data_IF_945570581911
#
_entry.id   IF_945570581911
#
_cell.length_a   1.000
_cell.length_b   1.000
_cell.length_c   1.000
_cell.angle_alpha   90.00
_cell.angle_beta   90.00
_cell.angle_gamma   90.00
#
_symmetry.space_group_name_H-M   'P 1'
#
loop_
_entity.id
_entity.type
_entity.pdbx_description
1 polymer ?
#
# COMPACT_ATOMS: atom_id res chain seq x y z
N UNK A 1 6.11 -29.44 2.77
CA UNK A 1 7.31 -28.77 3.96
C UNK A 1 5.83 -27.53 3.97
N UNK A 2 5.32 -27.59 5.03
CA UNK A 2 5.02 -26.52 5.20
C UNK A 2 6.03 -25.14 5.43
N UNK A 3 5.73 -24.14 4.47
CA UNK A 3 6.45 -22.62 4.46
C UNK A 3 6.62 -21.91 5.73
N UNK A 4 7.58 -21.64 6.20
CA UNK A 4 7.98 -20.98 7.36
C UNK A 4 7.34 -19.72 6.81
N UNK A 5 6.92 -19.34 8.64
CA UNK A 5 5.59 -18.40 8.58
C UNK A 5 6.77 -17.25 8.86
N UNK A 6 6.55 -16.26 7.61
CA UNK A 6 6.95 -14.57 8.04
C UNK A 6 5.93 -13.85 8.09
N UNK A 7 6.40 -12.94 8.99
CA UNK A 7 5.93 -12.28 10.31
C UNK A 7 6.36 -10.61 9.92
N UNK A 8 5.88 -10.14 9.49
CA UNK A 8 6.24 -8.64 9.66
C UNK A 8 6.25 -8.01 10.70
N UNK A 9 7.41 -7.66 11.08
CA UNK A 9 7.88 -6.88 12.70
C UNK A 9 7.22 -5.45 12.39
N UNK A 10 6.46 -4.64 12.79
CA UNK A 10 5.60 -3.66 13.16
C UNK A 10 6.25 -3.35 14.68
N UNK A 11 7.16 -1.62 14.62
CA UNK A 11 7.33 -1.06 15.44
C UNK A 11 6.46 -0.25 15.63
N UNK A 12 5.44 -0.50 17.13
CA UNK A 12 4.61 0.50 18.19
C UNK A 12 5.68 1.68 18.33
N UNK A 13 4.75 2.69 18.23
CA UNK A 13 5.64 4.19 19.41
C UNK A 13 5.41 3.93 20.88
N UNK A 14 5.57 2.66 21.55
CA UNK A 14 5.75 2.54 22.90
C UNK A 14 7.14 1.69 22.88
N UNK A 15 7.90 2.02 23.47
CA UNK A 15 9.58 1.46 23.60
C UNK A 15 8.96 0.44 24.23
N UNK A 16 9.60 -0.82 23.46
CA UNK A 16 9.97 -2.53 23.87
C UNK A 16 8.04 -3.21 23.66
N UNK A 17 8.00 -2.31 22.90
CA UNK A 17 6.37 -3.29 22.16
C UNK A 17 6.81 -3.49 20.59
N UNK A 18 7.21 -4.38 20.36
CA UNK A 18 6.96 -5.02 18.92
C UNK A 18 6.31 -5.80 18.46
N UNK A 19 5.50 -5.28 17.35
CA UNK A 19 3.67 -5.55 17.01
C UNK A 19 4.44 -6.91 15.88
N UNK A 20 3.91 -7.51 16.48
CA UNK A 20 4.05 -8.96 15.03
C UNK A 20 2.43 -9.01 14.35
N UNK A 21 2.82 -8.11 12.72
CA UNK A 21 1.68 -8.70 11.92
C UNK A 21 1.76 -9.82 11.04
N UNK A 22 1.03 -10.45 11.10
CA UNK A 22 0.88 -11.74 10.05
C UNK A 22 0.13 -11.49 8.51
N UNK A 23 1.00 -11.53 7.49
CA UNK A 23 0.45 -11.21 6.17
C UNK A 23 -0.25 -12.26 5.76
N UNK A 24 -0.14 -13.34 6.24
CA UNK A 24 -1.45 -14.64 5.64
C UNK A 24 -2.06 -14.47 6.85
N UNK A 25 -2.50 -13.80 7.91
CA UNK A 25 -3.44 -13.75 8.75
C UNK A 25 -4.56 -12.99 8.14
N UNK A 26 -4.60 -12.78 7.02
CA UNK A 26 -6.02 -13.24 6.54
C UNK A 26 -6.67 -14.45 7.00
N UNK A 27 -7.71 -14.32 7.99
CA UNK A 27 -8.38 -15.41 8.22
C UNK A 27 -8.66 -15.98 7.55
N UNK A 28 -8.27 -17.37 6.66
CA UNK A 28 -8.81 -18.26 5.88
C UNK A 28 -10.02 -18.64 7.07
N UNK A 29 -11.36 -18.22 6.65
CA UNK A 29 -12.61 -18.09 7.30
C UNK A 29 -12.56 -19.73 7.90
N UNK A 30 -11.83 -20.30 8.10
CA UNK A 30 -12.83 -22.18 8.38
C UNK A 30 -12.00 -22.35 9.92
N UNK A 31 -11.15 -21.70 9.80
CA UNK A 31 -10.05 -21.67 11.43
C UNK A 31 -10.34 -20.69 12.93
N UNK A 32 -11.40 -20.71 12.98
CA UNK A 32 -11.97 -19.75 14.18
C UNK A 32 -12.56 -20.95 15.02
N UNK A 33 -11.68 -21.25 16.09
CA UNK A 33 -11.66 -22.34 17.19
C UNK A 33 -11.87 -21.61 18.49
N UNK A 34 -12.84 -22.18 18.85
CA UNK A 34 -13.48 -21.78 20.54
C UNK A 34 -12.09 -21.77 21.11
N UNK A 35 -11.34 -22.40 21.03
CA UNK A 35 -10.08 -22.08 22.58
C UNK A 35 -9.09 -20.71 22.71
N UNK A 36 -9.36 -20.24 21.84
CA UNK A 36 -8.60 -18.91 21.50
C UNK A 36 -8.93 -17.50 22.45
N UNK A 37 -10.41 -17.77 22.53
CA UNK A 37 -10.57 -16.65 23.34
C UNK A 37 -10.51 -16.46 25.13
N UNK A 38 -9.34 -17.29 25.56
CA UNK A 38 -8.48 -16.98 27.10
C UNK A 38 -7.42 -16.73 27.29
N UNK A 39 -6.44 -16.87 25.81
CA UNK A 39 -4.93 -16.73 25.73
C UNK A 39 -4.67 -15.15 25.46
N UNK A 40 -4.72 -14.60 24.76
CA UNK A 40 -4.75 -13.59 23.62
C UNK A 40 -5.39 -12.13 24.03
N UNK A 41 -5.93 -11.94 24.87
CA UNK A 41 -6.73 -10.71 25.46
C UNK A 41 -5.61 -9.79 25.73
N UNK A 42 -4.05 -9.62 25.52
CA UNK A 42 -3.61 -8.78 25.59
C UNK A 42 -2.36 -8.76 24.18
N UNK A 43 -2.29 -7.85 23.70
CA UNK A 43 -1.30 -7.51 22.82
C UNK A 43 -1.00 -8.30 21.16
N UNK A 44 -1.85 -8.51 20.24
CA UNK A 44 -2.10 -8.77 18.84
C UNK A 44 -2.82 -8.18 18.13
N UNK A 45 -2.81 -7.52 17.28
CA UNK A 45 -3.77 -6.79 16.64
C UNK A 45 -3.87 -7.22 14.90
N UNK A 46 -5.09 -7.16 14.90
CA UNK A 46 -5.26 -7.84 13.23
C UNK A 46 -5.30 -6.58 12.28
N UNK A 47 -4.62 -6.90 11.48
CA UNK A 47 -4.92 -6.32 9.82
C UNK A 47 -6.60 -6.46 9.41
N UNK A 48 -7.29 -5.33 9.48
CA UNK A 48 -8.76 -5.40 8.93
C UNK A 48 -8.65 -4.83 7.53
N UNK A 49 -9.27 -5.34 6.83
CA UNK A 49 -9.67 -4.52 5.23
C UNK A 49 -10.87 -3.40 5.66
N UNK A 50 -11.25 -2.72 4.63
CA UNK A 50 -12.12 -1.73 4.50
C UNK A 50 -13.66 -2.46 4.40
N UNK A 51 -13.63 -3.75 4.15
CA UNK A 51 -14.54 -4.89 3.60
C UNK A 51 -14.70 -5.83 5.03
N UNK A 52 -13.84 -5.96 5.90
CA UNK A 52 -14.30 -6.45 7.46
C UNK A 52 -14.45 -5.59 8.29
N UNK A 53 -14.41 -4.09 8.02
CA UNK A 53 -14.14 -3.23 8.86
C UNK A 53 -16.00 -2.87 8.82
N UNK A 54 -16.51 -3.36 8.38
CA UNK A 54 -18.34 -2.88 8.53
C UNK A 54 -19.09 -3.97 9.27
N UNK A 55 -18.17 -5.03 9.46
CA UNK A 55 -18.96 -6.40 10.39
C UNK A 55 -18.31 -6.99 11.58
N UNK A 56 -18.98 -7.27 12.43
CA UNK A 56 -18.25 -8.67 13.30
C UNK A 56 -18.42 -9.79 12.13
N UNK A 57 -17.53 -10.46 12.82
CA UNK A 57 -18.30 -12.15 12.10
C UNK A 57 -17.66 -13.03 14.11
N UNK A 58 -18.88 -14.06 14.25
CA UNK A 58 -19.97 -14.17 13.36
C UNK A 58 -21.09 -13.32 13.86
N UNK A 59 -21.72 -13.11 12.76
CA UNK A 59 -23.06 -11.93 13.16
C UNK A 59 -24.11 -13.00 13.85
N UNK A 60 -24.09 -12.65 14.95
CA UNK A 60 -24.93 -12.84 16.01
C UNK A 60 -26.20 -13.65 15.91
N UNK A 61 -26.54 -14.80 15.19
CA UNK A 61 -27.51 -15.51 15.08
C UNK A 61 -28.06 -15.54 15.70
N UNK A 62 -28.53 -15.19 17.26
CA UNK A 62 -29.57 -15.24 18.25
C UNK A 62 -30.70 -13.79 17.71
N UNK A 63 -30.26 -12.47 17.32
CA UNK A 63 -31.36 -11.01 17.10
C UNK A 63 -31.68 -11.43 15.48
N UNK A 64 -31.07 -11.61 14.76
CA UNK A 64 -31.56 -11.41 13.21
C UNK A 64 -32.63 -12.69 12.59
N UNK A 65 -33.89 -13.03 13.02
CA UNK A 65 -34.88 -14.00 12.54
C UNK A 65 -35.50 -13.52 11.44
N UNK A 66 -35.14 -13.31 10.42
CA UNK A 66 -35.80 -12.78 9.17
C UNK A 66 -34.88 -12.44 7.67
N UNK A 67 -34.04 -12.39 7.92
CA UNK A 67 -32.60 -12.01 7.23
C UNK A 67 -32.04 -13.13 6.16
N UNK A 68 -31.36 -12.69 5.00
CA UNK A 68 -31.09 -13.93 4.57
C UNK A 68 -29.09 -13.31 4.86
N UNK A 69 -28.58 -13.49 6.02
CA UNK A 69 -27.81 -13.06 6.09
C UNK A 69 -26.71 -14.00 5.28
N UNK A 70 -26.49 -15.10 4.98
CA UNK A 70 -25.65 -15.76 4.52
C UNK A 70 -25.16 -15.02 2.91
N UNK A 71 -25.86 -15.09 2.60
CA UNK A 71 -26.49 -14.28 0.95
C UNK A 71 -25.71 -13.22 1.01
N UNK A 72 -25.89 -12.48 1.78
CA UNK A 72 -24.72 -11.03 1.71
C UNK A 72 -23.81 -10.87 2.49
N UNK A 73 -23.67 -12.26 3.18
CA UNK A 73 -22.39 -12.37 3.23
C UNK A 73 -21.22 -13.14 2.61
N UNK A 74 -21.24 -13.56 1.30
CA UNK A 74 -21.37 -14.75 0.50
C UNK A 74 -20.82 -13.44 -0.40
N UNK A 75 -22.13 -12.41 -0.54
CA UNK A 75 -21.74 -11.32 -1.87
C UNK A 75 -20.74 -9.96 -1.13
N UNK A 76 -20.31 -10.12 0.00
CA UNK A 76 -19.03 -9.32 0.66
C UNK A 76 -18.14 -9.93 0.23
N UNK A 77 -17.84 -11.30 0.67
CA UNK A 77 -16.41 -12.00 -0.11
C UNK A 77 -16.18 -12.20 -1.20
N UNK A 78 -17.37 -12.37 -1.72
CA UNK A 78 -17.19 -11.71 -3.48
C UNK A 78 -16.82 -10.38 -3.70
N UNK A 79 -17.07 -9.40 -3.02
CA UNK A 79 -16.84 -8.21 -3.09
C UNK A 79 -14.99 -7.41 -2.74
N UNK A 80 -14.93 -8.57 -1.74
CA UNK A 80 -13.43 -8.42 -1.23
C UNK A 80 -12.52 -9.13 -2.26
N UNK A 81 -12.82 -10.19 -2.78
CA UNK A 81 -12.21 -10.99 -3.63
C UNK A 81 -11.70 -9.71 -4.77
N UNK A 82 -13.05 -9.56 -5.54
CA UNK A 82 -12.66 -8.68 -6.90
C UNK A 82 -12.14 -7.20 -6.53
N UNK A 83 -12.01 -6.81 -5.22
CA UNK A 83 -11.36 -5.49 -4.87
C UNK A 83 -11.99 -4.35 -5.76
N UNK A 84 -11.13 -3.19 -4.92
CA UNK A 84 -11.06 -1.81 -6.03
C UNK A 84 -10.33 -2.03 -6.88
N UNK A 85 -10.04 -1.79 -8.04
CA UNK A 85 -9.05 -1.59 -8.81
C UNK A 85 -9.24 0.26 -9.21
N UNK A 86 -7.84 0.64 -8.15
CA UNK A 86 -7.60 2.03 -9.37
C UNK A 86 -6.31 2.18 -9.76
N UNK A 87 -6.08 2.93 -11.12
CA UNK A 87 -5.71 3.11 -11.67
C UNK A 87 -4.02 4.12 -11.15
N UNK A 88 -3.09 3.89 -11.40
CA UNK A 88 -1.65 4.53 -11.65
C UNK A 88 -1.30 5.16 -12.43
N UNK A 89 -1.57 6.35 -12.84
CA UNK A 89 -0.95 7.27 -13.83
C UNK A 89 0.43 8.29 -13.56
N UNK A 90 0.10 8.69 -12.53
CA UNK A 90 0.82 9.66 -11.93
C UNK A 90 1.70 9.63 -10.67
N UNK A 91 3.25 9.59 -10.33
CA UNK A 91 4.13 9.15 -9.35
C UNK A 91 4.26 10.86 -8.84
N UNK A 92 4.52 10.91 -7.57
CA UNK A 92 5.02 12.05 -6.70
C UNK A 92 6.22 11.86 -5.67
N UNK A 93 6.92 12.07 -5.64
CA UNK A 93 7.84 12.80 -4.59
C UNK A 93 7.59 13.63 -3.81
N UNK A 94 6.87 13.42 -2.35
CA UNK A 94 6.59 14.16 -1.86
C UNK A 94 7.61 14.63 -0.77
N UNK A 95 8.32 15.81 -0.05
CA UNK A 95 9.00 16.48 0.48
C UNK A 95 8.83 17.88 0.85
N UNK A 96 9.73 18.41 1.60
CA UNK A 96 10.21 19.52 2.17
C UNK A 96 10.19 20.70 1.01
N UNK A 97 9.90 22.33 1.34
CA UNK A 97 10.46 23.33 0.03
C UNK A 97 12.16 23.36 0.43
N UNK A 98 12.45 23.48 1.58
CA UNK A 98 13.88 23.23 1.31
C UNK A 98 14.73 22.21 0.78
N UNK A 99 14.47 20.73 0.94
CA UNK A 99 14.52 19.62 0.05
C UNK A 99 14.30 20.04 -0.95
N UNK A 100 13.19 20.76 -1.73
CA UNK A 100 12.47 20.63 -2.95
C UNK A 100 13.80 21.39 -3.63
N UNK A 101 14.72 23.02 -2.73
CA UNK A 101 15.65 23.65 -3.38
C UNK A 101 16.47 23.07 -3.87
N UNK A 102 17.08 21.99 -2.78
CA UNK A 102 18.50 21.01 -2.38
C UNK A 102 18.45 20.31 -4.11
N UNK A 103 16.90 19.35 -4.25
CA UNK A 103 16.66 18.38 -5.19
C UNK A 103 17.50 19.22 -6.52
N UNK A 104 16.41 20.34 -6.74
CA UNK A 104 16.62 20.55 -7.67
C UNK A 104 18.06 21.34 -8.49
N UNK A 105 18.71 21.73 -7.43
CA UNK A 105 20.37 22.69 -7.31
C UNK A 105 20.95 21.68 -7.29
N UNK A 106 21.17 20.23 -7.07
CA UNK A 106 21.23 18.73 -7.64
C UNK A 106 20.83 18.26 -8.62
N UNK A 107 20.30 18.93 -9.19
CA UNK A 107 19.64 18.21 -11.03
C UNK A 107 18.78 16.59 -9.93
N UNK A 108 18.85 16.57 -9.21
CA UNK A 108 18.17 14.25 -9.44
C UNK A 108 17.96 14.37 -7.60
N UNK A 109 17.46 13.18 -7.64
CA UNK A 109 16.87 12.27 -6.37
C UNK A 109 17.99 11.66 -5.64
N UNK A 110 18.59 12.09 -4.45
CA UNK A 110 19.22 11.31 -3.45
C UNK A 110 18.72 10.45 -2.82
N UNK A 111 19.03 8.73 -2.79
CA UNK A 111 18.84 7.65 -1.98
C UNK A 111 19.18 7.71 -1.18
N UNK A 112 19.65 7.26 0.37
CA UNK A 112 20.07 6.92 1.69
C UNK A 112 20.48 5.29 1.50
N UNK A 113 21.20 5.00 2.03
CA UNK A 113 21.31 3.34 2.01
C UNK A 113 20.97 2.87 2.35
N UNK A 114 19.72 1.93 2.41
CA UNK A 114 18.98 0.80 3.58
C UNK A 114 19.43 -0.88 3.12
N UNK A 115 19.21 -0.86 4.28
CA UNK A 115 19.40 -2.74 4.02
C UNK A 115 17.92 -2.76 3.77
N UNK A 116 17.66 -4.01 2.50
CA UNK A 116 16.29 -4.75 1.85
C UNK A 116 16.15 -5.81 2.10
N UNK A 117 16.85 -6.56 2.66
CA UNK A 117 17.30 -7.98 2.36
C UNK A 117 18.75 -8.73 2.64
N UNK A 118 18.73 -9.70 3.08
CA UNK A 118 20.10 -10.38 3.54
C UNK A 118 19.76 -11.74 2.01
N UNK A 119 21.14 -11.65 1.97
CA UNK A 119 21.37 -13.02 1.22
C UNK A 119 21.67 -14.46 1.70
N UNK A 120 21.68 -15.44 0.99
CA UNK A 120 22.00 -16.92 1.27
C UNK A 120 22.59 -17.23 2.27
N UNK A 121 24.12 -16.14 2.26
CA UNK A 121 25.19 -16.38 3.60
C UNK A 121 24.62 -15.24 4.38
N UNK A 122 23.52 -14.81 4.69
CA UNK A 122 22.93 -13.95 5.98
C UNK A 122 23.54 -12.51 5.79
N UNK A 123 24.01 -12.09 4.72
CA UNK A 123 24.83 -10.35 4.31
C UNK A 123 23.76 -9.52 4.03
N UNK A 124 24.26 -8.63 4.44
CA UNK A 124 22.92 -7.26 4.26
C UNK A 124 23.16 -6.83 2.68
N UNK A 125 21.94 -7.21 2.19
CA UNK A 125 21.47 -6.44 0.69
C UNK A 125 21.26 -5.22 0.79
N UNK A 126 21.81 -4.39 0.99
CA UNK A 126 21.86 -3.02 1.03
C UNK A 126 21.75 -2.65 -0.73
N UNK A 127 21.00 -1.32 -0.81
CA UNK A 127 20.49 -0.55 -1.99
C UNK A 127 19.42 1.25 -1.63
N UNK A 128 20.40 1.91 -2.66
CA UNK A 128 19.79 3.26 -2.46
C UNK A 128 18.43 3.38 -3.36
N UNK A 129 17.79 3.86 -2.84
CA UNK A 129 16.55 4.51 -3.66
C UNK A 129 15.92 5.54 -3.48
N UNK A 130 15.34 6.27 -4.74
CA UNK A 130 14.34 7.43 -4.95
C UNK A 130 12.79 6.43 -4.61
N UNK A 131 12.08 7.16 -3.19
CA UNK A 131 11.04 6.81 -3.18
C UNK A 131 10.02 7.41 -3.65
N UNK A 132 8.87 7.22 -4.55
CA UNK A 132 7.37 7.66 -5.03
C UNK A 132 6.21 6.88 -4.84
N UNK A 133 5.03 7.94 -4.53
CA UNK A 133 4.09 7.52 -3.89
C UNK A 133 2.92 7.67 -5.11
N UNK A 134 2.00 6.85 -5.82
CA UNK A 134 1.16 7.05 -6.13
C UNK A 134 0.03 8.41 -5.82
N UNK A 135 0.14 9.62 -6.93
CA UNK A 135 -0.98 10.58 -7.13
C UNK A 135 -2.49 10.35 -7.42
N UNK A 136 -2.86 10.12 -6.52
CA UNK A 136 -4.58 10.02 -6.71
C UNK A 136 -5.25 11.08 -6.97
N UNK A 137 -6.18 11.08 -8.13
CA UNK A 137 -7.35 12.50 -8.09
C UNK A 137 -8.82 11.84 -7.32
N UNK A 138 -9.58 12.87 -7.09
CA UNK A 138 -10.44 13.25 -6.43
C UNK A 138 -12.06 11.84 -6.92
N UNK A 139 -11.68 11.64 -8.61
CA UNK A 139 -11.96 10.93 -9.19
C UNK A 139 -11.68 9.27 -8.78
N UNK A 140 -10.71 9.13 -8.74
CA UNK A 140 -10.17 7.67 -8.08
C UNK A 140 -10.58 7.62 -6.19
N UNK A 141 -10.67 8.78 -5.75
CA UNK A 141 -11.17 8.42 -4.23
C UNK A 141 -12.46 8.16 -4.61
N UNK A 142 -13.38 9.02 -5.41
CA UNK A 142 -15.06 8.32 -5.87
C UNK A 142 -15.18 7.22 -6.26
N UNK A 143 -14.09 6.74 -6.86
CA UNK A 143 -14.62 5.33 -7.32
C UNK A 143 -14.25 4.09 -6.56
N UNK A 144 -13.33 4.40 -5.66
CA UNK A 144 -13.06 3.63 -4.16
C UNK A 144 -14.32 3.69 -3.20
N UNK A 145 -14.78 4.83 -3.03
CA UNK A 145 -16.11 5.50 -2.15
C UNK A 145 -16.99 4.86 -3.25
N UNK A 146 -17.44 4.78 -3.72
CA UNK A 146 -18.55 4.08 -5.09
C UNK A 146 -18.68 2.65 -4.58
N UNK A 147 -16.84 2.41 -5.16
CA UNK A 147 -17.37 0.62 -5.22
C UNK A 147 -17.29 -0.34 -3.79
N UNK A 148 -17.08 0.31 -2.62
CA UNK A 148 -17.25 -0.13 -1.44
C UNK A 148 -18.73 0.10 -0.91
N UNK A 149 -18.99 1.52 -1.37
CA UNK A 149 -20.31 1.84 -1.12
C UNK A 149 -21.78 0.69 -1.40
N UNK A 150 -21.16 -0.04 -2.57
CA UNK A 150 -22.25 -0.33 -3.14
C UNK A 150 -21.81 -1.79 -2.57
N UNK A 151 -20.80 -2.19 -2.99
CA UNK A 151 -20.57 -3.48 -2.70
C UNK A 151 -20.65 -4.16 -1.24
N UNK A 152 -19.81 -3.53 -0.23
CA UNK A 152 -19.53 -3.71 1.02
C UNK A 152 -20.61 -3.19 1.81
N UNK A 153 -21.27 -2.31 1.91
CA UNK A 153 -22.28 -1.56 2.70
C UNK A 153 -23.58 -1.47 2.37
N UNK A 154 -23.69 -1.20 1.17
CA UNK A 154 -25.40 -0.91 0.98
C UNK A 154 -26.23 -2.39 0.98
N UNK A 155 -25.51 -3.83 1.14
CA UNK A 155 -26.41 -5.02 1.04
C UNK A 155 -26.55 -5.29 2.91
N UNK A 156 -25.96 -4.16 4.00
CA UNK A 156 -25.88 -4.33 5.13
C UNK A 156 -26.78 -3.31 5.94
N UNK A 157 -27.28 -2.36 4.91
CA UNK A 157 -28.05 -0.74 5.86
C UNK A 157 -29.21 -1.04 6.24
N UNK A 158 -28.71 -0.96 7.74
CA UNK A 158 -30.16 -0.78 8.95
C UNK A 158 -30.90 0.35 8.71
N UNK A 159 -32.03 0.62 9.73
CA UNK A 159 -32.94 1.76 9.72
C UNK A 159 -32.06 3.01 10.71
N UNK A 160 -31.86 3.98 9.73
CA UNK A 160 -31.01 5.07 10.73
C UNK A 160 -29.86 5.26 9.80
N UNK A 161 -28.63 3.89 9.37
CA UNK A 161 -27.57 4.18 8.86
C UNK A 161 -27.86 5.57 7.33
N UNK A 162 -26.91 6.14 7.63
CA UNK A 162 -26.38 7.38 5.95
C UNK A 162 -25.56 6.37 5.38
N UNK A 163 -25.87 6.07 3.96
CA UNK A 163 -24.87 5.42 3.24
C UNK A 163 -23.42 6.38 2.55
N UNK A 164 -23.56 7.97 2.21
CA UNK A 164 -23.17 8.92 2.28
C UNK A 164 -21.65 9.17 3.61
N UNK A 165 -22.62 9.28 4.20
CA UNK A 165 -21.67 9.30 5.81
C UNK A 165 -20.57 7.84 6.12
N UNK A 166 -20.90 7.17 5.28
CA UNK A 166 -20.44 5.85 5.66
C UNK A 166 -19.32 5.95 4.75
N UNK A 167 -19.51 6.02 3.20
CA UNK A 167 -18.75 6.06 2.20
C UNK A 167 -17.50 7.03 2.28
N UNK A 168 -18.04 8.14 2.97
CA UNK A 168 -17.15 9.31 3.06
C UNK A 168 -15.85 9.00 4.16
N UNK A 169 -15.73 7.71 4.32
CA UNK A 169 -14.78 7.39 5.77
C UNK A 169 -13.86 6.40 4.55
N UNK A 170 -13.49 6.21 3.68
CA UNK A 170 -13.11 5.47 2.49
C UNK A 170 -12.25 6.83 1.69
N UNK A 171 -11.50 6.47 1.17
CA UNK A 171 -10.06 6.85 0.36
C UNK A 171 -9.97 7.87 1.23
N UNK A 172 -9.85 8.33 2.30
CA UNK A 172 -9.22 9.47 3.47
C UNK A 172 -7.63 9.35 3.56
N UNK A 173 -7.17 7.81 3.39
CA UNK A 173 -5.81 8.20 3.52
C UNK A 173 -4.77 8.73 3.19
N UNK A 174 -3.76 9.02 4.22
CA UNK A 174 -2.72 9.74 3.49
C UNK A 174 -1.74 9.43 1.58
N UNK A 175 -2.48 7.81 1.41
CA UNK A 175 -2.07 7.53 -0.02
C UNK A 175 -2.78 8.58 -0.73
N UNK A 176 -4.20 8.62 -0.49
CA UNK A 176 -5.20 9.76 -1.48
C UNK A 176 -4.99 11.02 -0.94
N UNK A 177 -5.07 11.44 0.24
CA UNK A 177 -5.02 12.72 0.95
C UNK A 177 -3.42 13.00 1.92
N UNK A 178 -2.47 13.14 0.68
CA UNK A 178 -1.14 13.13 1.58
C UNK A 178 -0.93 14.38 2.81
N UNK A 179 -1.16 13.72 3.98
CA UNK A 179 -0.84 15.16 5.09
C UNK A 179 0.61 16.35 4.82
N UNK A 180 0.74 17.03 4.80
CA UNK A 180 2.22 17.96 4.46
C UNK A 180 2.93 17.73 5.95
N UNK A 181 2.41 17.90 6.92
CA UNK A 181 3.24 17.59 8.30
C UNK A 181 3.58 16.02 8.19
N UNK A 182 3.51 15.35 7.51
CA UNK A 182 4.18 14.08 7.37
C UNK A 182 5.12 13.79 6.50
N UNK A 183 4.48 14.40 5.09
CA UNK A 183 5.07 14.40 3.80
C UNK A 183 5.92 15.42 2.86
N UNK A 184 5.87 16.41 3.73
CA UNK A 184 6.16 18.10 3.43
C UNK A 184 5.11 18.57 2.67
N UNK A 185 5.01 20.03 2.52
CA UNK A 185 4.60 20.91 2.21
C UNK A 185 5.10 20.97 0.19
N UNK A 186 5.75 19.63 -0.11
CA UNK A 186 5.71 19.85 -1.88
C UNK A 186 5.79 18.85 -2.14
N UNK A 187 5.82 18.59 -3.30
CA UNK A 187 5.98 17.43 -4.74
C UNK A 187 6.48 17.33 -5.58
N UNK A 188 7.10 16.45 -5.93
CA UNK A 188 7.70 16.72 -7.90
C UNK A 188 6.14 15.18 -8.40
N UNK A 189 5.84 15.71 -9.48
CA UNK A 189 4.55 14.98 -9.87
C UNK A 189 5.20 14.65 -11.66
N UNK A 190 5.31 13.06 -11.73
CA UNK A 190 5.82 12.62 -13.00
C UNK A 190 4.87 11.46 -13.90
N UNK A 191 4.10 11.24 -14.70
CA UNK A 191 3.10 10.34 -15.01
C UNK A 191 4.41 9.04 -14.73
N UNK A 192 3.83 7.99 -14.75
CA UNK A 192 4.61 6.85 -14.25
C UNK A 192 6.01 6.60 -15.69
N UNK A 193 4.57 5.92 -16.93
CA UNK A 193 5.39 5.60 -17.92
C UNK A 193 6.56 6.50 -18.21
N UNK A 194 6.43 7.75 -18.16
CA UNK A 194 7.52 8.94 -18.65
C UNK A 194 8.47 8.88 -17.49
N UNK A 195 8.15 9.01 -16.24
CA UNK A 195 9.11 8.57 -15.32
C UNK A 195 9.88 7.31 -15.40
N UNK A 196 9.43 6.53 -15.59
CA UNK A 196 10.11 4.95 -15.67
C UNK A 196 11.37 5.32 -17.18
N UNK A 197 10.58 5.93 -17.91
CA UNK A 197 11.57 6.22 -19.42
C UNK A 197 13.12 6.71 -19.28
N UNK A 198 12.96 7.88 -18.45
CA UNK A 198 13.66 8.71 -17.59
C UNK A 198 14.65 7.81 -17.19
N UNK A 199 14.01 7.40 -15.90
CA UNK A 199 15.01 6.29 -15.24
C UNK A 199 15.78 5.17 -16.45
N UNK A 200 15.24 4.58 -17.44
CA UNK A 200 15.94 3.72 -18.46
C UNK A 200 16.75 4.50 -19.37
N UNK A 201 16.69 5.57 -19.51
CA UNK A 201 17.50 6.27 -20.43
C UNK A 201 18.81 6.61 -19.91
N UNK A 202 17.91 6.68 -18.08
CA UNK A 202 19.51 7.72 -16.84
C UNK A 202 20.61 5.85 -16.93
N UNK A 203 19.83 4.59 -17.09
CA UNK A 203 20.95 3.34 -16.43
C UNK A 203 21.49 3.02 -17.86
N UNK A 204 20.80 3.59 -19.11
CA UNK A 204 21.49 3.42 -20.17
C UNK A 204 21.21 1.34 -20.91
N UNK A 205 19.88 0.64 -19.72
CA UNK A 205 19.36 -0.47 -19.64
C UNK A 205 18.14 -0.63 -19.28
N UNK A 206 16.81 -1.79 -20.13
CA UNK A 206 15.91 -2.11 -20.36
C UNK A 206 15.12 -1.68 -18.25
N UNK A 207 14.32 -1.52 -17.99
CA UNK A 207 13.40 -1.01 -16.66
C UNK A 207 12.85 -2.23 -16.84
N UNK A 208 13.10 -3.41 -15.48
CA UNK A 208 12.54 -4.43 -14.59
C UNK A 208 11.54 -4.04 -13.43
N UNK A 209 10.69 -4.59 -13.28
CA UNK A 209 9.88 -4.38 -12.50
C UNK A 209 9.60 -5.73 -11.20
N UNK A 210 9.88 -5.72 -10.33
CA UNK A 210 9.76 -6.41 -9.05
C UNK A 210 8.86 -5.66 -7.45
N UNK A 211 9.03 -7.01 -6.98
CA UNK A 211 7.60 -6.57 -5.84
C UNK A 211 9.19 -6.35 -4.72
N UNK A 212 10.12 -5.85 -4.18
CA UNK A 212 10.35 -5.27 -3.40
C UNK A 212 10.18 -6.07 -1.76
N UNK A 213 8.63 -5.77 -1.79
CA UNK A 213 8.54 -6.28 -0.19
C UNK A 213 6.79 -5.66 0.06
N UNK A 214 6.59 -6.14 1.28
CA UNK A 214 5.33 -5.40 1.99
C UNK A 214 5.91 -4.64 3.07
N UNK A 215 6.22 -3.71 3.81
CA UNK A 215 6.24 -3.12 5.11
C UNK A 215 5.56 -2.43 5.79
N UNK A 216 5.32 -2.77 7.14
CA UNK A 216 4.48 -3.00 7.81
C UNK A 216 5.20 -1.29 8.62
N UNK A 217 4.39 -0.32 8.98
CA UNK A 217 4.24 0.81 9.96
C UNK A 217 3.14 0.62 10.42
N UNK A 218 3.24 1.68 12.37
CA UNK A 218 2.30 1.83 13.23
C UNK A 218 0.74 1.81 12.17
N UNK A 219 0.77 2.52 11.10
CA UNK A 219 -0.65 2.88 10.87
C UNK A 219 -0.85 2.85 9.12
N UNK A 220 0.14 1.93 8.85
CA UNK A 220 0.24 2.09 7.55
C UNK A 220 0.79 0.82 7.11
N UNK A 221 0.19 0.38 6.13
CA UNK A 221 1.15 -1.13 5.03
C UNK A 221 1.60 -1.00 3.80
N UNK A 222 2.77 -0.63 3.37
CA UNK A 222 3.34 -0.18 2.24
C UNK A 222 3.68 -1.10 1.43
N UNK A 223 3.11 -1.29 -0.14
CA UNK A 223 3.18 -2.23 -0.82
C UNK A 223 4.65 -1.50 -1.50
N UNK A 224 5.75 -2.23 -1.73
CA UNK A 224 7.00 -1.60 -2.53
C UNK A 224 6.68 -2.27 -4.09
N UNK A 225 6.76 -1.89 -5.15
CA UNK A 225 7.15 -2.35 -6.21
C UNK A 225 9.07 -1.21 -6.33
N UNK A 226 9.25 -2.62 -6.48
CA UNK A 226 10.76 -1.95 -7.37
C UNK A 226 11.26 -1.81 -8.77
N UNK A 227 11.88 -0.23 -8.99
CA UNK A 227 12.29 0.16 -10.13
C UNK A 227 13.34 -0.30 -10.43
N UNK A 228 13.86 -1.20 -11.28
CA UNK A 228 15.55 -1.24 -11.37
C UNK A 228 15.86 -1.79 -13.12
N UNK A 229 17.66 -1.65 -12.76
CA UNK A 229 18.24 -2.10 -14.56
C UNK A 229 17.26 -3.84 -14.45
N UNK A 230 17.59 -4.10 -16.23
CA UNK A 230 17.25 -5.53 -16.52
C UNK A 230 18.72 -6.07 -15.65
N UNK A 231 19.89 -5.88 -15.41
CA UNK A 231 21.13 -6.37 -15.33
C UNK A 231 20.75 -6.39 -13.46
N UNK A 232 20.38 -5.61 -12.73
CA UNK A 232 19.89 -5.70 -10.99
C UNK A 232 18.48 -6.66 -11.30
N UNK A 233 18.34 -6.56 -12.09
CA UNK A 233 16.66 -7.34 -12.08
C UNK A 233 17.23 -9.01 -12.19
N UNK A 234 17.87 -9.41 -13.16
CA UNK A 234 18.44 -10.54 -13.14
C UNK A 234 19.60 -11.29 -12.05
N UNK A 235 20.67 -9.96 -11.82
CA UNK A 235 21.52 -10.33 -10.61
C UNK A 235 20.77 -9.96 -9.02
N UNK A 236 21.25 -9.09 -8.71
CA UNK A 236 21.08 -8.37 -7.12
C UNK A 236 19.76 -8.71 -7.00
N UNK A 237 18.50 -8.11 -7.72
CA UNK A 237 17.01 -8.23 -7.44
C UNK A 237 16.59 -9.92 -8.27
N UNK A 238 17.21 -11.04 -8.23
CA UNK A 238 16.86 -11.91 -9.05
C UNK A 238 15.96 -13.18 -8.15
N UNK A 239 16.19 -12.84 -6.86
CA UNK A 239 15.09 -13.25 -6.19
C UNK A 239 13.74 -12.89 -5.66
N UNK A 240 13.64 -11.58 -5.82
CA UNK A 240 12.31 -11.00 -5.86
C UNK A 240 11.64 -11.41 -7.33
N UNK A 241 10.30 -11.43 -6.32
CA UNK A 241 8.80 -11.51 -7.43
C UNK A 241 8.69 -10.73 -8.41
N UNK A 242 8.17 -10.83 -9.54
CA UNK A 242 8.16 -10.26 -10.69
C UNK A 242 6.61 -9.40 -10.17
N UNK A 243 6.76 -8.37 -10.85
CA UNK A 243 5.05 -7.55 -11.01
C UNK A 243 3.98 -8.58 -11.92
N UNK A 244 2.78 -8.95 -11.33
CA UNK A 244 2.14 -10.00 -12.50
C UNK A 244 1.39 -8.92 -13.23
N UNK A 245 1.10 -9.43 -14.67
CA UNK A 245 0.09 -9.02 -15.53
C UNK A 245 -1.59 -9.40 -14.40
N UNK A 246 -2.95 -9.32 -14.93
CA UNK A 246 -3.86 -9.21 -14.47
C UNK A 246 -4.41 -10.80 -15.12
N UNK A 247 -3.88 -11.23 -15.98
CA UNK A 247 -3.84 -12.23 -16.81
C UNK A 247 -3.03 -13.22 -15.75
N UNK A 248 -2.07 -12.96 -15.22
CA UNK A 248 -1.12 -14.06 -14.06
C UNK A 248 -1.50 -13.62 -13.56
N UNK A 249 -2.10 -12.91 -12.55
CA UNK A 249 -2.81 -12.61 -10.83
C UNK A 249 -4.24 -13.60 -11.24
N UNK A 250 -4.01 -14.83 -11.55
CA UNK A 250 -5.32 -15.62 -11.46
C UNK A 250 -6.62 -16.27 -10.17
N UNK A 251 -5.78 -15.88 -9.11
CA UNK A 251 -6.15 -15.60 -7.92
C UNK A 251 -6.85 -14.69 -7.44
N UNK A 252 -6.47 -13.08 -8.21
CA UNK A 252 -6.59 -12.05 -7.87
C UNK A 252 -6.40 -11.29 -6.44
N UNK A 253 -4.86 -11.88 -6.15
CA UNK A 253 -4.46 -11.40 -5.34
C UNK A 253 -3.27 -10.89 -5.02
N UNK A 254 -3.13 -10.76 -6.41
CA UNK A 254 -1.93 -9.04 -6.53
C UNK A 254 -2.83 -7.97 -5.74
N UNK A 255 -1.39 -6.65 -5.32
CA UNK A 255 -1.84 -5.91 -4.62
C UNK A 255 -1.78 -4.91 -5.54
N UNK A 256 -0.72 -4.89 -6.69
CA UNK A 256 -0.04 -4.34 -7.73
C UNK A 256 -0.01 -5.14 -8.93
N UNK A 257 -0.91 -4.94 -10.30
CA UNK A 257 -0.46 -4.98 -11.29
C UNK A 257 0.01 -4.02 -12.48
N UNK A 258 0.50 -4.76 -13.20
CA UNK A 258 1.04 -3.76 -14.52
C UNK A 258 0.91 -4.85 -16.05
N UNK A 259 -0.48 -4.33 -17.16
CA UNK A 259 -0.33 -4.91 -18.12
C UNK A 259 0.44 -4.49 -19.03
N UNK A 260 0.48 -5.39 -20.24
CA UNK A 260 1.51 -5.04 -21.42
C UNK A 260 1.58 -3.54 -21.82
N UNK A 261 0.33 -2.92 -22.15
CA UNK A 261 0.43 -1.74 -22.68
C UNK A 261 1.13 -0.77 -21.37
N UNK A 262 1.42 -0.80 -20.31
CA UNK A 262 2.01 -0.32 -19.06
C UNK A 262 0.90 0.39 -18.17
N UNK A 263 0.31 0.02 -18.09
CA UNK A 263 -1.30 0.77 -17.32
C UNK A 263 -0.99 -0.02 -15.91
N UNK A 264 -0.91 0.46 -14.84
CA UNK A 264 -0.93 0.17 -13.62
C UNK A 264 -2.00 0.29 -12.65
N UNK A 265 -2.11 -0.46 -11.88
CA UNK A 265 -3.40 -0.86 -10.91
C UNK A 265 -3.18 -1.39 -9.67
N UNK A 266 -3.52 -0.34 -8.94
CA UNK A 266 -3.58 -0.83 -7.43
C UNK A 266 -4.52 -1.44 -6.89
N UNK A 267 -4.70 -2.45 -6.26
CA UNK A 267 -6.07 -3.33 -5.45
C UNK A 267 -6.28 -3.15 -3.86
N UNK A 268 -6.51 -1.75 -3.61
CA UNK A 268 -6.28 -1.59 -1.89
C UNK A 268 -7.44 -2.33 -1.19
N UNK A 269 -7.37 -3.02 -0.08
CA UNK A 269 -8.28 -3.43 0.88
C UNK A 269 -8.41 -2.15 1.86
N UNK A 270 -7.48 -1.71 2.04
CA UNK A 270 -7.65 -0.97 3.29
C UNK A 270 -7.50 0.65 2.69
N UNK A 271 -8.17 1.71 3.40
CA UNK A 271 -8.24 3.18 2.31
C UNK A 271 -8.71 4.35 3.41
N UNK A 272 -9.11 4.13 4.50
CA UNK A 272 -9.45 4.43 5.26
C UNK A 272 -8.46 5.34 6.43
N UNK A 273 -8.39 6.95 6.43
CA UNK A 273 -7.01 7.59 7.21
C UNK A 273 -7.55 7.47 8.68
N UNK A 274 -8.93 7.56 8.82
CA UNK A 274 -9.52 7.33 10.44
C UNK A 274 -9.91 6.55 10.31
N UNK A 275 -11.45 6.55 11.56
CA UNK A 275 -11.78 5.52 12.41
C UNK A 275 -12.95 5.69 11.44
N UNK A 276 -12.89 4.45 11.09
CA UNK A 276 -14.16 3.91 9.99
C UNK A 276 -15.17 3.52 11.06
N UNK A 277 -16.58 4.16 11.26
CA UNK A 277 -17.92 3.98 12.05
C UNK A 277 -18.54 3.12 11.54
N UNK A 278 -18.78 2.16 11.73
CA UNK A 278 -19.62 0.83 11.97
C UNK A 278 -21.28 0.84 11.69
N UNK A 279 -21.95 0.07 11.29
CA UNK A 279 -23.16 0.00 11.20
C UNK A 279 -23.55 0.00 12.51
N UNK A 280 -24.95 0.94 12.52
CA UNK A 280 -25.61 0.90 13.92
C UNK A 280 -26.41 -0.41 14.06
N UNK A 281 -26.76 -1.05 13.28
CA UNK A 281 -27.24 -2.36 13.61
C UNK A 281 -26.16 -3.33 14.34
N UNK A 282 -25.59 -3.28 14.02
CA UNK A 282 -23.94 -4.24 14.79
C UNK A 282 -23.23 -3.27 15.45
N UNK A 283 -23.33 -2.44 16.79
CA UNK A 283 -22.77 -1.84 17.69
C UNK A 283 -21.52 -2.64 17.84
N UNK A 284 -20.13 -1.83 17.86
CA UNK A 284 -19.31 -2.38 18.67
C UNK A 284 -17.87 -1.66 18.95
N UNK A 285 -17.37 -1.68 20.32
CA UNK A 285 -16.32 -0.83 20.92
C UNK A 285 -15.39 -0.82 20.36
N UNK A 286 -14.45 -1.54 19.08
CA UNK A 286 -12.82 -1.47 18.57
C UNK A 286 -13.24 -2.32 17.84
N UNK A 287 -11.82 -2.02 16.98
CA UNK A 287 -10.61 -2.30 17.35
C UNK A 287 -10.43 -0.57 17.22
N UNK A 288 -8.98 0.11 17.70
CA UNK A 288 -8.56 1.28 18.24
C UNK A 288 -7.64 1.30 16.53
N UNK A 289 -7.42 0.48 16.22
CA UNK A 289 -5.75 0.48 15.35
C UNK A 289 -6.39 0.41 13.80
N UNK A 290 -6.24 1.10 12.34
CA UNK A 290 -6.02 0.44 11.56
C UNK A 290 -5.25 1.24 11.04
N UNK A 291 -4.61 0.35 9.77
CA UNK A 291 -3.35 0.25 8.99
C UNK A 291 -4.15 0.68 7.71
N UNK A 292 -3.89 2.01 7.32
CA UNK A 292 -4.17 2.02 5.47
C UNK A 292 -3.15 1.50 4.79
N UNK A 293 -3.15 0.77 3.91
CA UNK A 293 -2.55 0.18 2.62
C UNK A 293 -2.38 1.31 1.65
N UNK A 294 -0.72 1.41 1.18
CA UNK A 294 -0.26 2.30 0.53
C UNK A 294 0.60 1.30 -0.43
N UNK A 295 1.25 2.27 -1.62
CA UNK A 295 1.99 1.35 -2.95
C UNK A 295 3.05 2.30 -2.85
N UNK A 296 4.20 1.85 -3.22
CA UNK A 296 5.20 3.04 -3.25
C UNK A 296 6.00 2.10 -4.27
N UNK A 297 7.07 3.18 -5.25
CA UNK A 297 8.08 2.97 -6.11
C UNK A 297 9.26 3.27 -5.77
N UNK A 298 10.01 2.53 -5.60
CA UNK A 298 11.41 2.48 -5.29
C UNK A 298 12.05 2.68 -6.45
N UNK A 299 13.24 3.59 -6.89
CA UNK A 299 13.61 3.18 -8.21
C UNK A 299 14.99 3.12 -7.57
N UNK A 300 15.79 2.00 -7.92
CA UNK A 300 16.90 2.08 -7.47
C UNK A 300 17.70 3.24 -8.11
N UNK A 301 19.23 3.32 -7.37
CA UNK A 301 19.80 4.38 -8.10
C UNK A 301 21.23 3.54 -7.35
N UNK A 302 21.62 3.11 -8.87
CA UNK A 302 23.18 2.36 -8.89
C UNK A 302 23.96 2.97 -8.92
N UNK A 303 25.24 1.82 -7.64
CA UNK A 303 26.24 2.18 -7.02
C UNK A 303 27.12 2.73 -8.30
N UNK A 304 27.20 2.59 -9.79
CA UNK A 304 27.75 2.86 -10.99
C UNK A 304 27.45 4.75 -10.93
N UNK A 305 26.16 4.66 -10.76
CA UNK A 305 26.14 6.62 -11.13
C UNK A 305 27.06 7.14 -10.19
N UNK A 306 28.20 7.30 -9.84
CA UNK A 306 29.12 7.73 -9.07
C UNK A 306 30.62 7.06 -9.18
N UNK A 307 31.04 7.87 -10.26
CA UNK A 307 32.33 7.91 -10.94
C UNK A 307 33.51 8.91 -10.55
N UNK A 308 32.75 10.40 -9.34
CA UNK A 308 34.09 10.81 -9.04
C UNK A 308 33.22 10.72 -7.11
N UNK A 309 34.28 11.07 -6.41
CA UNK A 309 34.37 10.74 -4.97
C UNK A 309 33.92 11.89 -4.56
N UNK A 310 33.53 13.25 -5.43
CA UNK A 310 32.65 15.08 -5.35
C UNK A 310 31.67 14.80 -5.99
N UNK A 311 31.14 13.59 -6.87
CA UNK A 311 29.53 13.45 -7.34
C UNK A 311 29.43 12.50 -6.40
N UNK A 312 27.88 13.22 -5.66
CA UNK A 312 26.65 12.03 -4.81
C UNK A 312 26.02 11.64 -6.20
N UNK A 313 25.57 10.34 -6.28
CA UNK A 313 24.91 9.81 -6.80
C UNK A 313 23.18 10.08 -6.30
N UNK A 314 22.52 9.90 -8.01
CA UNK A 314 21.16 10.79 -7.60
C UNK A 314 20.77 10.15 -9.08
N UNK A 315 19.15 10.02 -8.91
CA UNK A 315 18.41 10.02 -9.96
C UNK A 315 18.37 10.94 -10.74
N UNK A 316 18.50 11.37 -11.87
CA UNK A 316 18.58 12.53 -12.68
C UNK A 316 17.26 12.12 -13.53
N UNK A 317 16.28 13.69 -13.35
CA UNK A 317 14.89 13.28 -14.14
C UNK A 317 14.87 15.00 -14.30
N UNK A 318 14.36 14.96 -15.53
CA UNK A 318 14.33 16.51 -16.46
C UNK A 318 13.43 17.61 -15.69
N UNK A 319 13.34 18.68 -15.64
CA UNK A 319 12.49 19.73 -16.23
C UNK A 319 12.07 19.96 -14.66
N UNK A 320 12.71 19.57 -13.70
CA UNK A 320 12.21 19.18 -11.77
C UNK A 320 11.82 20.75 -11.43
N UNK A 321 12.00 21.97 -12.28
CA UNK A 321 11.22 23.22 -11.62
C UNK A 321 9.72 23.13 -12.12
N UNK A 322 9.21 22.32 -13.49
CA UNK A 322 8.06 22.63 -14.20
C UNK A 322 6.89 21.67 -13.42
N UNK A 323 8.12 20.48 -12.57
CA UNK A 323 6.86 19.68 -12.27
C UNK A 323 6.69 19.54 -10.57
N UNK A 324 7.21 20.66 -10.07
CA UNK A 324 7.60 21.14 -8.33
C UNK A 324 6.11 21.65 -8.07
N UNK A 325 5.44 21.18 -7.49
CA UNK A 325 3.65 21.33 -7.08
C UNK A 325 4.04 21.64 -5.35
N UNK A 326 2.81 22.42 -5.10
CA UNK A 326 2.49 22.99 -3.38
C UNK A 326 1.88 21.58 -3.37
N UNK A 327 1.63 21.34 -2.10
CA UNK A 327 0.88 20.27 -1.14
C UNK A 327 0.46 21.64 -0.66
N UNK A 328 -1.07 21.53 -0.82
CA UNK A 328 -2.42 22.11 0.09
C UNK A 328 -2.36 21.75 1.58
N UNK A 329 -2.48 22.92 2.44
CA UNK A 329 -2.37 22.86 3.80
C UNK A 329 -3.65 22.18 4.42
#
# INVERSE_FOLDING_TARGET
MAGQIQWLDGQANVPGIVEKIWPKRHISQNQWQPGWDQVYWQRDYDYISDYECVFNYPINHAGNIGLNVQGRWDNLQEAKRQGTNVPITSLAHFTSQENAVGIIDTGGFRGGMKKINEDAQGDDINAKFSWWSPKFTEGDQNQVRGTLGTRAIQPFLGQGDNLANLQNQFATSDAFTPNPRRYGNRYFQYEINELCQYYADSIHDEVKYKILGTFGYKQEIMHAVLVCSQADGAGRFGAYPDVLTKEEDVNNGAVVTRDDDGNWTWKPQATGGTEIRRLQAHMQNYPMYRRWENVAFAFHIPDEWGYDPENETFMAVPNLQDHLHPLPE
#
